data_IF_680290805020
#
_entry.id   IF_680290805020
#
_cell.length_a   1.000
_cell.length_b   1.000
_cell.length_c   1.000
_cell.angle_alpha   90.00
_cell.angle_beta   90.00
_cell.angle_gamma   90.00
#
_symmetry.space_group_name_H-M   'P 1'
#
loop_
_entity.id
_entity.type
_entity.pdbx_description
1 polymer ?
#
# COMPACT_ATOMS: atom_id res chain seq x y z
N UNK A 1 -7.97 -7.85 -3.46
CA UNK A 1 -9.55 -8.60 -4.43
C UNK A 1 -8.35 -8.44 -5.70
N UNK A 2 -9.35 -9.35 -6.65
CA UNK A 2 -8.97 -9.21 -8.06
C UNK A 2 -9.46 -7.85 -8.95
N UNK A 3 -10.32 -7.66 -7.83
CA UNK A 3 -10.92 -6.24 -8.43
C UNK A 3 -9.90 -4.92 -8.85
N UNK A 4 -9.18 -4.77 -7.86
CA UNK A 4 -7.81 -4.17 -8.16
C UNK A 4 -7.42 -4.28 -9.45
N UNK A 5 -7.11 -5.46 -9.22
CA UNK A 5 -5.91 -5.62 -11.04
C UNK A 5 -6.61 -5.39 -11.84
N UNK A 6 -8.14 -5.74 -12.26
CA UNK A 6 -8.98 -5.02 -13.20
C UNK A 6 -8.65 -4.02 -13.47
N UNK A 7 -9.09 -2.89 -12.44
CA UNK A 7 -9.55 -1.48 -12.47
C UNK A 7 -7.88 -1.21 -12.87
N UNK A 8 -6.72 -1.03 -12.31
CA UNK A 8 -5.77 -1.47 -12.42
C UNK A 8 -5.11 -1.18 -14.06
N UNK A 9 -5.46 -2.03 -14.72
CA UNK A 9 -5.65 -2.78 -16.51
C UNK A 9 -6.25 -1.72 -17.33
N UNK A 10 -7.51 -1.29 -16.37
CA UNK A 10 -8.39 -0.75 -17.08
C UNK A 10 -8.13 1.01 -17.55
N UNK A 11 -7.63 1.27 -16.34
CA UNK A 11 -6.89 2.56 -16.16
C UNK A 11 -5.64 2.81 -16.91
N UNK A 12 -4.90 1.55 -16.58
CA UNK A 12 -3.13 1.48 -17.77
C UNK A 12 -4.00 1.44 -19.25
N UNK A 13 -4.95 0.66 -19.81
CA UNK A 13 -5.48 0.47 -21.70
C UNK A 13 -6.06 2.64 -21.51
N UNK A 14 -6.06 3.13 -20.40
CA UNK A 14 -6.70 4.34 -21.26
C UNK A 14 -5.44 5.03 -20.77
N UNK A 15 -4.52 5.05 -20.02
CA UNK A 15 -3.39 5.56 -20.46
C UNK A 15 -2.60 5.56 -21.81
N UNK A 16 -2.75 4.69 -21.87
CA UNK A 16 -1.89 3.94 -23.61
C UNK A 16 -2.18 5.63 -24.50
N UNK A 17 -3.48 5.46 -24.00
CA UNK A 17 -3.58 6.99 -25.61
C UNK A 17 -3.47 8.00 -24.94
N UNK A 18 -3.16 8.23 -23.93
CA UNK A 18 -3.45 9.85 -23.43
C UNK A 18 -1.76 10.33 -22.81
N UNK A 19 -1.28 9.39 -21.84
CA UNK A 19 -0.06 9.50 -21.35
C UNK A 19 0.95 7.84 -21.61
N UNK A 20 1.70 7.69 -22.58
CA UNK A 20 2.22 6.31 -22.70
C UNK A 20 3.22 6.39 -21.80
N UNK A 21 4.00 7.31 -21.23
CA UNK A 21 5.16 7.19 -20.58
C UNK A 21 4.32 6.86 -18.97
N UNK A 22 3.04 7.38 -18.39
CA UNK A 22 2.79 7.39 -17.46
C UNK A 22 2.41 5.84 -17.57
N UNK A 23 1.43 5.32 -18.88
CA UNK A 23 1.41 3.97 -18.94
C UNK A 23 2.60 2.67 -18.73
N UNK A 24 3.26 3.18 -19.33
CA UNK A 24 4.98 2.64 -18.70
C UNK A 24 5.06 2.61 -17.64
N UNK A 25 5.31 3.70 -16.18
CA UNK A 25 5.66 3.29 -15.03
C UNK A 25 4.37 2.90 -14.15
N UNK A 26 3.24 2.72 -14.92
CA UNK A 26 1.87 2.02 -14.07
C UNK A 26 2.52 0.40 -14.29
N UNK A 27 2.53 0.59 -15.70
CA UNK A 27 3.49 -1.48 -15.35
C UNK A 27 4.03 -1.52 -15.11
N UNK A 28 5.39 -0.89 -14.91
CA UNK A 28 6.93 -0.85 -14.06
C UNK A 28 5.95 -1.38 -12.33
N UNK A 29 5.63 -0.23 -11.60
CA UNK A 29 5.09 -0.71 -10.46
C UNK A 29 3.95 -1.97 -10.53
N UNK A 30 3.41 -2.32 -11.33
CA UNK A 30 2.11 -3.00 -11.18
C UNK A 30 3.26 -4.53 -11.21
N UNK A 31 3.86 -4.80 -12.31
CA UNK A 31 5.17 -5.76 -12.23
C UNK A 31 5.94 -5.98 -11.09
N UNK A 32 6.11 -4.53 -10.80
CA UNK A 32 7.07 -4.68 -9.26
C UNK A 32 6.21 -5.63 -8.08
N UNK A 33 4.93 -5.10 -8.00
CA UNK A 33 3.84 -5.08 -6.93
C UNK A 33 3.63 -6.77 -7.14
N UNK A 34 3.23 -7.11 -7.79
CA UNK A 34 2.66 -8.30 -8.42
C UNK A 34 4.11 -9.47 -7.91
N UNK A 35 5.54 -9.47 -8.37
CA UNK A 35 6.17 -10.23 -8.03
C UNK A 35 7.01 -10.02 -6.83
N UNK A 36 7.09 -9.14 -5.90
CA UNK A 36 7.51 -9.32 -4.87
C UNK A 36 6.47 -8.95 -3.63
N UNK A 37 4.76 -9.23 -4.35
CA UNK A 37 3.68 -10.62 -3.21
C UNK A 37 4.23 -11.96 -3.43
N UNK A 38 4.48 -12.05 -4.74
CA UNK A 38 4.20 -13.99 -5.03
C UNK A 38 5.68 -14.21 -4.18
N UNK A 39 7.18 -13.34 -3.95
CA UNK A 39 7.98 -13.89 -3.71
C UNK A 39 7.66 -13.94 -2.06
N UNK A 40 6.74 -12.75 -1.17
CA UNK A 40 6.58 -12.63 0.09
C UNK A 40 5.72 -13.98 0.35
N UNK A 41 5.20 -14.65 -0.45
CA UNK A 41 4.04 -15.83 -0.31
C UNK A 41 4.74 -16.94 -0.11
N UNK A 42 6.00 -16.93 -0.61
CA UNK A 42 7.00 -17.89 -0.45
C UNK A 42 7.81 -18.22 0.58
N UNK A 43 7.80 -17.14 1.55
CA UNK A 43 8.47 -16.77 2.83
C UNK A 43 8.21 -17.05 4.09
N UNK A 44 8.88 -16.93 4.89
CA UNK A 44 8.16 -17.30 6.12
C UNK A 44 8.67 -15.59 6.87
N UNK A 45 9.36 -15.61 6.63
CA UNK A 45 9.71 -13.99 6.51
C UNK A 45 10.95 -13.72 6.12
N UNK A 46 10.82 -11.95 6.23
CA UNK A 46 12.03 -11.19 5.09
C UNK A 46 12.20 -9.87 5.46
N UNK A 47 13.26 -9.14 5.00
CA UNK A 47 13.65 -8.02 6.06
C UNK A 47 12.29 -6.58 5.90
N UNK A 48 12.37 -5.84 7.18
CA UNK A 48 11.05 -5.26 6.76
C UNK A 48 11.11 -3.98 5.79
N UNK A 49 12.32 -3.69 5.24
CA UNK A 49 12.68 -3.26 4.09
C UNK A 49 11.73 -3.56 2.44
N UNK A 50 11.72 -5.10 2.64
CA UNK A 50 10.57 -5.41 1.70
C UNK A 50 9.23 -5.29 1.98
N UNK A 51 8.67 -5.37 3.02
CA UNK A 51 7.63 -4.86 3.29
C UNK A 51 7.25 -2.94 2.93
N UNK A 52 8.38 -2.66 3.05
CA UNK A 52 8.01 -0.96 2.68
C UNK A 52 8.30 -0.80 1.48
N UNK A 53 8.99 -1.61 0.52
CA UNK A 53 9.44 -1.61 -1.33
C UNK A 53 8.31 -2.08 -1.66
N UNK A 54 7.68 -3.03 -1.42
CA UNK A 54 5.91 -3.46 -1.76
C UNK A 54 4.98 -2.35 -1.45
N UNK A 55 5.10 -1.48 -0.16
CA UNK A 55 4.38 -0.78 -0.03
C UNK A 55 4.62 0.48 -0.98
N UNK A 56 5.70 0.62 -1.41
CA UNK A 56 6.20 1.68 -1.92
C UNK A 56 5.40 1.70 -3.74
N UNK A 57 5.56 0.60 -4.26
CA UNK A 57 5.00 -0.18 -5.63
C UNK A 57 3.73 0.23 -5.79
N UNK A 58 2.84 -0.27 -4.67
CA UNK A 58 1.41 -0.47 -4.39
C UNK A 58 1.26 1.27 -4.27
N UNK A 59 1.38 1.83 -3.88
CA UNK A 59 1.28 3.61 -3.54
C UNK A 59 1.12 4.41 -4.51
N UNK A 60 1.99 3.99 -5.25
CA UNK A 60 2.64 4.76 -6.51
C UNK A 60 1.57 3.74 -8.15
N UNK A 61 1.34 3.13 -7.42
CA UNK A 61 0.17 2.29 -8.35
C UNK A 61 -1.27 3.23 -8.08
N UNK A 62 -1.35 3.45 -7.01
CA UNK A 62 -2.60 4.08 -6.38
C UNK A 62 -2.73 5.92 -6.56
N UNK A 63 -1.18 6.39 -6.84
CA UNK A 63 -0.66 7.58 -6.85
C UNK A 63 -1.30 7.98 -8.07
N UNK A 64 -0.93 7.04 -9.12
CA UNK A 64 -1.09 7.45 -10.58
C UNK A 64 -2.68 7.01 -10.75
N UNK A 65 -3.80 6.49 -10.28
CA UNK A 65 -4.97 6.46 -10.00
C UNK A 65 -6.01 7.65 -9.21
N UNK A 66 -5.04 7.81 -8.12
CA UNK A 66 -6.13 9.02 -7.69
C UNK A 66 -5.01 10.38 -7.79
N UNK A 67 -4.29 10.33 -8.87
CA UNK A 67 -3.75 11.63 -9.56
C UNK A 67 -2.65 12.17 -7.81
N UNK A 68 -3.16 13.58 -8.25
CA UNK A 68 -2.22 14.58 -6.81
C UNK A 68 -3.33 14.85 -5.27
N UNK A 69 -4.24 13.85 -5.48
CA UNK A 69 -5.16 13.88 -4.48
C UNK A 69 -4.93 12.81 -3.55
N UNK A 70 -3.99 11.97 -3.72
CA UNK A 70 -2.65 11.12 -2.52
C UNK A 70 -1.17 11.58 -2.27
N UNK A 71 -1.31 11.94 -1.24
CA UNK A 71 0.01 12.12 -0.43
C UNK A 71 0.83 10.59 0.75
N UNK A 72 1.56 10.60 -0.46
CA UNK A 72 2.29 8.94 0.37
C UNK A 72 3.21 9.83 1.33
N UNK A 73 3.42 9.22 2.38
CA UNK A 73 4.82 9.02 3.53
C UNK A 73 5.32 7.77 3.95
N UNK A 74 6.35 7.31 3.57
CA UNK A 74 7.09 5.92 4.05
C UNK A 74 8.26 6.28 4.85
N UNK A 75 8.13 5.95 6.11
CA UNK A 75 9.30 6.30 6.92
C UNK A 75 9.68 5.20 7.72
N UNK A 76 10.95 4.49 6.82
CA UNK A 76 11.25 3.54 7.42
C UNK A 76 13.25 3.84 7.99
N UNK A 77 13.34 3.86 9.17
CA UNK A 77 14.40 4.03 9.57
C UNK A 77 15.46 3.37 9.65
N UNK A 78 17.04 3.62 9.06
CA UNK A 78 17.85 2.54 8.17
C UNK A 78 18.23 1.41 9.31
N UNK A 79 18.26 1.86 10.62
CA UNK A 79 18.60 0.67 11.26
C UNK A 79 17.47 -0.69 11.43
N UNK A 80 16.38 -0.52 11.40
CA UNK A 80 15.17 -1.29 11.10
C UNK A 80 14.67 -2.08 9.57
N UNK A 81 15.78 -1.07 8.93
CA UNK A 81 15.60 -2.13 7.40
C UNK A 81 15.73 -3.50 7.48
N UNK A 82 16.61 -4.14 8.14
CA UNK A 82 17.08 -5.65 8.11
C UNK A 82 16.27 -6.39 8.99
N UNK A 83 15.25 -5.93 9.81
CA UNK A 83 14.57 -6.59 10.73
C UNK A 83 13.90 -7.60 10.03
N UNK A 84 14.04 -8.99 10.44
CA UNK A 84 12.90 -9.90 9.66
C UNK A 84 11.74 -10.01 10.56
N UNK A 85 11.28 -10.30 9.32
CA UNK A 85 9.01 -9.62 9.71
C UNK A 85 8.62 -11.25 8.94
N UNK A 86 7.31 -11.10 9.45
CA UNK A 86 6.28 -12.10 8.77
C UNK A 86 6.07 -11.21 7.86
N UNK A 87 5.74 -11.91 6.35
CA UNK A 87 5.39 -11.35 5.13
C UNK A 87 3.97 -10.85 4.98
N UNK A 88 3.70 -9.43 4.18
CA UNK A 88 2.23 -9.25 4.13
C UNK A 88 1.88 -8.43 5.18
N UNK A 89 2.32 -8.31 6.41
CA UNK A 89 1.45 -7.83 7.95
C UNK A 89 1.48 -5.73 7.37
N UNK A 90 1.75 -5.54 6.80
CA UNK A 90 1.28 -4.08 6.50
C UNK A 90 0.68 -4.21 5.79
N UNK A 91 0.61 -4.69 4.50
CA UNK A 91 -0.16 -5.09 2.95
C UNK A 91 -1.48 -4.54 3.53
N UNK A 92 -2.52 -5.58 4.67
CA UNK A 92 -4.11 -5.33 4.53
C UNK A 92 -4.33 -4.15 5.00
N UNK A 93 -3.94 -3.16 5.80
CA UNK A 93 -3.90 -2.49 6.41
C UNK A 93 -3.55 -0.97 5.53
N UNK A 94 -2.78 -1.20 5.21
CA UNK A 94 -2.90 -0.16 3.20
C UNK A 94 -3.75 -0.03 2.76
N UNK A 95 -4.10 -1.18 2.20
CA UNK A 95 -5.09 -1.38 1.05
C UNK A 95 -6.43 -1.34 1.66
N UNK A 96 -6.77 -1.36 2.84
CA UNK A 96 -7.87 -0.62 3.86
C UNK A 96 -7.89 0.91 3.94
N UNK A 97 -6.51 1.17 4.22
CA UNK A 97 -6.46 3.05 4.43
C UNK A 97 -7.15 3.94 2.44
N UNK A 98 -6.33 2.72 1.90
CA UNK A 98 -6.60 3.74 0.43
C UNK A 98 -8.29 3.51 0.18
N UNK A 99 -8.66 2.01 0.33
CA UNK A 99 -9.59 1.68 -0.84
C UNK A 99 -11.15 1.94 0.24
N UNK A 100 -11.02 2.20 1.76
CA UNK A 100 -12.20 2.74 2.34
C UNK A 100 -12.15 4.15 2.99
N UNK A 101 -10.77 4.33 3.17
CA UNK A 101 -10.31 5.95 3.55
C UNK A 101 -10.11 7.07 2.46
N UNK A 102 -9.65 6.69 1.87
CA UNK A 102 -8.95 7.54 0.74
C UNK A 102 -10.03 7.96 -0.41
N UNK A 103 -10.04 6.52 -1.43
CA UNK A 103 -10.35 6.39 -2.22
C UNK A 103 -11.86 6.81 -2.75
N UNK A 104 -12.83 6.61 -1.42
CA UNK A 104 -14.37 7.63 -1.56
C UNK A 104 -13.94 8.90 -1.09
N UNK A 105 -13.06 9.69 -0.84
CA UNK A 105 -12.86 11.06 -0.29
C UNK A 105 -12.43 11.99 -1.96
N UNK A 106 -13.57 12.92 -2.26
CA UNK A 106 -13.15 13.61 -3.71
C UNK A 106 -12.29 14.32 -3.07
N UNK A 107 -11.59 15.09 -2.21
CA UNK A 107 -10.36 16.00 -1.96
C UNK A 107 -9.23 15.05 -1.71
N UNK A 108 -9.17 13.44 -1.71
CA UNK A 108 -8.15 12.72 -0.97
C UNK A 108 -7.91 12.92 0.05
N UNK A 109 -6.17 12.49 0.57
CA UNK A 109 -5.70 12.70 1.68
C UNK A 109 -4.26 12.44 1.66
N UNK A 110 -4.13 11.99 2.89
CA UNK A 110 -2.33 10.99 3.34
C UNK A 110 -2.67 10.24 3.75
N UNK A 111 -1.48 9.00 3.93
CA UNK A 111 -1.35 8.15 4.42
C UNK A 111 0.07 8.19 4.57
N UNK A 112 0.38 8.00 5.96
CA UNK A 112 2.02 7.53 5.67
C UNK A 112 1.82 6.36 6.90
N UNK A 113 3.13 5.20 6.49
CA UNK A 113 3.42 4.37 7.08
C UNK A 113 4.92 4.63 7.62
N UNK A 114 4.87 4.23 8.96
CA UNK A 114 6.32 4.64 9.96
C UNK A 114 6.72 3.37 10.31
N UNK A 115 7.79 2.77 10.74
CA UNK A 115 8.49 2.26 11.79
C UNK A 115 8.97 2.70 12.88
N UNK A 116 9.00 2.38 13.79
CA UNK A 116 9.74 2.51 15.09
C UNK A 116 10.41 2.09 16.32
N UNK A 117 11.50 1.81 16.59
CA UNK A 117 11.61 0.87 17.97
C UNK A 117 10.90 1.33 19.42
N UNK A 118 10.02 1.17 19.56
CA UNK A 118 9.44 1.53 21.28
C UNK A 118 10.29 0.32 22.43
N UNK A 119 11.10 0.63 22.69
CA UNK A 119 12.00 -0.25 23.80
C UNK A 119 12.29 -1.74 23.08
N UNK A 120 11.87 -2.63 23.59
CA UNK A 120 12.39 -4.20 22.86
C UNK A 120 10.96 -4.05 21.57
N UNK A 121 10.24 -3.48 21.63
CA UNK A 121 9.07 -3.78 20.35
C UNK A 121 9.68 -3.56 19.30
N UNK A 122 8.64 -3.89 18.13
CA UNK A 122 9.17 -3.01 16.70
C UNK A 122 7.54 -2.19 16.65
N UNK A 123 7.19 -1.36 16.69
CA UNK A 123 5.75 -0.82 16.37
C UNK A 123 6.20 -0.22 14.60
N UNK A 124 4.94 -0.25 14.22
CA UNK A 124 4.55 0.22 13.01
C UNK A 124 3.19 0.65 12.77
N UNK A 125 3.10 1.90 11.95
CA UNK A 125 1.60 2.09 12.24
C UNK A 125 1.63 2.29 10.71
N UNK A 126 0.15 2.54 10.01
CA UNK A 126 -0.64 3.10 9.04
C UNK A 126 -1.73 3.95 9.36
N UNK A 127 -1.18 5.24 9.12
CA UNK A 127 -2.07 6.49 9.53
C UNK A 127 -2.29 6.87 8.24
N UNK A 128 -3.88 6.90 7.98
CA UNK A 128 -4.63 7.46 7.15
C UNK A 128 -5.46 8.54 7.21
N UNK A 129 -5.90 9.69 6.74
CA UNK A 129 -6.44 11.14 6.64
C UNK A 129 -8.14 11.10 6.18
N UNK A 130 -8.36 9.50 5.97
CA UNK A 130 -9.85 9.31 5.41
C UNK A 130 -11.08 9.40 6.13
N UNK A 131 -12.15 8.71 5.62
CA UNK A 131 -13.21 9.29 6.35
C UNK A 131 -13.08 8.42 7.50
N UNK A 132 -12.51 7.78 7.92
CA UNK A 132 -12.44 6.67 9.37
C UNK A 132 -13.08 5.89 9.45
N UNK A 133 -13.10 4.61 10.02
CA UNK A 133 -14.36 3.48 10.32
C UNK A 133 -15.24 4.00 11.21
N UNK A 134 -16.52 3.37 11.38
CA UNK A 134 -17.62 3.84 11.87
C UNK A 134 -17.52 2.45 12.75
N UNK A 135 -17.28 2.89 14.38
CA UNK A 135 -16.81 1.86 14.93
C UNK A 135 -18.17 1.05 15.58
N UNK A 136 -18.69 1.14 14.98
CA UNK A 136 -20.03 0.25 14.88
C UNK A 136 -20.35 -1.09 14.15
N UNK A 137 -19.69 -0.64 13.27
CA UNK A 137 -19.37 -1.93 11.86
C UNK A 137 -18.06 -2.52 12.36
N UNK A 138 -17.40 -2.82 12.94
CA UNK A 138 -16.23 -3.08 13.46
C UNK A 138 -17.05 -4.93 13.88
N UNK A 139 -17.74 -5.75 13.37
CA UNK A 139 -18.11 -6.42 14.41
C UNK A 139 -17.20 -7.46 14.93
N UNK A 140 -16.74 -7.65 16.16
CA UNK A 140 -15.48 -8.36 16.87
C UNK A 140 -15.89 -9.81 15.88
N UNK A 141 -15.21 -10.81 15.02
CA UNK A 141 -15.31 -11.91 14.50
C UNK A 141 -15.34 -12.74 15.89
N UNK A 142 -16.54 -13.69 16.14
CA UNK A 142 -16.60 -14.26 17.08
C UNK A 142 -15.95 -15.53 15.98
N UNK A 143 -15.02 -15.96 17.25
CA UNK A 143 -14.01 -17.39 17.20
C UNK A 143 -15.21 -18.30 17.38
#
# INVERSE_FOLDING_TARGET
>A
EPHMLFNTLANLRALIGVDPAAAQRMLDHLNGYLRSTLEASRSTQHPLAAEFARLADYLELMAIRMGPRLQVALELPPELADLPVPPLILQPLVENAIQHGLEPQVAGGRITVSAARQGEALQLTVADTGAGFDAAQARPNRF
#
